data_IF_082600158468
#
_entry.id   IF_082600158468
#
_cell.length_a   1.000
_cell.length_b   1.000
_cell.length_c   1.000
_cell.angle_alpha   90.00
_cell.angle_beta   90.00
_cell.angle_gamma   90.00
#
_symmetry.space_group_name_H-M   'P 1'
#
loop_
_entity.id
_entity.type
_entity.pdbx_description
1 polymer ?
#
# COMPACT_ATOMS: atom_id res chain seq x y z
N UNK A 1 12.60 10.50 -18.31
CA UNK A 1 13.36 10.45 -18.03
C UNK A 1 12.90 10.67 -16.49
N UNK A 2 12.50 9.67 -15.40
CA UNK A 2 12.49 9.63 -14.38
C UNK A 2 13.15 10.40 -13.13
N UNK A 3 12.61 11.82 -13.43
CA UNK A 3 13.52 12.79 -12.02
C UNK A 3 12.84 12.38 -10.83
N UNK A 4 13.65 11.39 -10.14
CA UNK A 4 13.44 11.02 -8.44
C UNK A 4 13.99 12.11 -7.87
N UNK A 5 13.99 12.10 -6.54
CA UNK A 5 14.61 12.91 -5.71
C UNK A 5 15.82 11.96 -5.52
N UNK A 6 17.10 13.06 -5.57
CA UNK A 6 18.26 12.78 -5.66
C UNK A 6 18.29 11.91 -3.57
N UNK A 7 19.51 11.63 -3.36
CA UNK A 7 19.49 10.91 -1.93
C UNK A 7 20.13 12.48 -0.75
N UNK A 8 20.44 13.19 -1.54
CA UNK A 8 20.42 14.72 -1.10
C UNK A 8 19.23 15.00 -0.42
N UNK A 9 18.35 15.19 -1.64
CA UNK A 9 16.59 15.95 -1.42
C UNK A 9 16.41 15.10 -0.47
N UNK A 10 16.67 13.86 -0.02
CA UNK A 10 16.14 12.83 0.88
C UNK A 10 16.54 13.45 2.22
N UNK A 11 17.76 13.67 2.12
CA UNK A 11 18.82 14.12 3.56
C UNK A 11 18.39 15.56 3.78
N UNK A 12 17.71 16.54 3.11
CA UNK A 12 17.94 17.58 3.58
C UNK A 12 16.00 17.40 4.03
N UNK A 13 14.57 16.78 3.81
CA UNK A 13 13.72 16.42 3.98
C UNK A 13 13.77 15.38 5.81
N UNK A 14 14.84 14.70 6.16
CA UNK A 14 14.60 13.96 6.61
C UNK A 14 15.60 15.15 7.87
N UNK A 15 16.41 16.01 7.46
CA UNK A 15 17.19 16.60 8.35
C UNK A 15 16.01 17.81 8.84
N UNK A 16 14.98 18.80 8.04
CA UNK A 16 13.81 19.07 8.34
C UNK A 16 13.27 18.69 8.58
N UNK A 17 12.49 17.31 9.05
CA UNK A 17 12.03 16.97 9.45
C UNK A 17 11.95 16.60 10.91
N UNK A 18 13.36 16.27 11.26
CA UNK A 18 14.04 15.88 12.89
C UNK A 18 13.78 17.54 13.56
N UNK A 19 14.02 18.08 12.54
CA UNK A 19 14.24 19.77 13.41
C UNK A 19 13.05 20.08 13.94
N UNK A 20 11.88 19.90 12.87
CA UNK A 20 10.59 20.09 13.01
C UNK A 20 9.91 19.18 14.25
N UNK A 21 10.23 17.88 14.81
CA UNK A 21 9.82 16.99 15.30
C UNK A 21 10.41 17.24 16.69
N UNK A 22 12.11 17.63 17.09
CA UNK A 22 12.32 18.12 17.92
C UNK A 22 11.32 19.63 18.44
N UNK A 23 11.62 20.45 17.59
CA UNK A 23 10.86 21.86 17.88
C UNK A 23 9.40 21.77 18.47
N UNK A 24 8.41 20.85 17.88
CA UNK A 24 7.18 20.33 18.96
C UNK A 24 7.24 19.42 19.60
N UNK A 25 8.37 18.98 20.57
CA UNK A 25 8.31 18.33 21.15
C UNK A 25 7.77 16.78 21.28
N UNK A 26 7.90 16.40 19.87
CA UNK A 26 7.31 14.69 19.48
C UNK A 26 8.55 13.84 20.08
N UNK A 27 9.95 13.61 20.50
CA UNK A 27 10.82 12.81 20.54
C UNK A 27 10.43 12.45 22.14
N UNK A 28 9.72 14.03 23.37
CA UNK A 28 9.44 13.74 24.42
C UNK A 28 7.94 13.17 24.76
N UNK A 29 6.69 13.97 23.73
CA UNK A 29 5.64 13.50 24.09
C UNK A 29 4.99 13.19 22.62
N UNK A 30 4.36 11.73 22.60
CA UNK A 30 4.20 11.04 21.15
C UNK A 30 2.68 11.46 21.20
N UNK A 31 1.89 12.34 22.12
CA UNK A 31 0.43 13.19 21.85
C UNK A 31 0.94 15.10 21.50
N UNK A 32 2.03 15.16 21.25
CA UNK A 32 1.82 16.49 20.79
C UNK A 32 1.95 16.67 19.21
N UNK A 33 1.71 17.66 18.93
CA UNK A 33 0.95 18.09 17.54
C UNK A 33 1.73 17.49 16.76
N UNK A 34 1.73 16.74 15.62
CA UNK A 34 2.62 16.25 14.43
C UNK A 34 2.56 17.21 13.67
N UNK A 35 4.18 17.72 13.06
CA UNK A 35 4.10 18.93 11.95
C UNK A 35 3.42 18.51 10.68
N UNK A 36 2.71 19.14 9.85
CA UNK A 36 2.67 19.22 8.72
C UNK A 36 3.56 19.29 7.45
N UNK A 37 3.31 18.99 6.38
CA UNK A 37 4.00 18.98 4.99
C UNK A 37 4.12 20.64 4.42
N UNK A 38 2.63 21.39 4.81
CA UNK A 38 2.56 22.68 5.17
C UNK A 38 4.21 23.54 5.94
N UNK A 39 4.43 23.03 7.05
CA UNK A 39 5.55 23.03 8.15
C UNK A 39 6.50 22.86 7.26
N UNK A 40 6.48 21.99 6.92
CA UNK A 40 7.99 21.02 6.47
C UNK A 40 8.37 22.59 4.91
N UNK A 41 7.37 22.52 4.16
CA UNK A 41 7.68 23.38 2.70
C UNK A 41 7.94 24.64 3.32
N UNK A 42 7.53 25.39 4.85
CA UNK A 42 7.67 26.65 5.08
C UNK A 42 9.33 26.82 5.23
N UNK A 43 9.37 25.42 6.29
CA UNK A 43 10.99 25.86 7.13
C UNK A 43 12.13 25.84 5.78
N UNK A 44 11.75 24.84 5.08
CA UNK A 44 13.10 24.48 3.66
C UNK A 44 12.53 25.60 3.31
N UNK A 45 11.70 26.61 2.75
CA UNK A 45 11.33 27.78 1.59
C UNK A 45 12.23 29.10 2.58
N UNK A 46 12.44 29.09 3.95
CA UNK A 46 12.82 30.07 4.72
C UNK A 46 14.23 29.88 4.80
N UNK A 47 14.76 29.00 5.14
CA UNK A 47 16.34 28.64 4.83
C UNK A 47 16.68 28.84 3.19
N UNK A 48 16.05 29.11 3.03
CA UNK A 48 16.65 28.84 0.71
C UNK A 48 16.61 30.63 0.67
N UNK A 49 15.54 31.21 1.90
CA UNK A 49 15.75 32.74 1.62
C UNK A 49 16.66 33.40 2.58
N UNK A 50 17.01 33.00 3.33
CA UNK A 50 17.67 33.32 4.16
C UNK A 50 18.73 33.78 3.62
N UNK A 51 19.69 32.36 3.05
CA UNK A 51 21.00 32.20 2.48
C UNK A 51 21.62 32.72 1.29
N UNK A 52 21.57 33.67 1.35
CA UNK A 52 22.00 34.57 -0.30
C UNK A 52 23.25 33.50 -0.71
N UNK A 53 24.14 33.14 -0.37
CA UNK A 53 25.24 32.61 -0.73
C UNK A 53 25.46 30.61 -0.92
N UNK A 54 24.33 30.60 -1.27
CA UNK A 54 24.15 28.89 -1.54
C UNK A 54 24.48 28.44 -2.77
N UNK A 55 25.77 27.77 -2.99
CA UNK A 55 26.23 27.28 -4.31
C UNK A 55 25.10 26.70 -4.77
N UNK A 56 25.11 27.08 -6.54
CA UNK A 56 24.01 26.37 -7.41
C UNK A 56 23.81 24.49 -7.29
N UNK A 57 24.81 23.66 -7.12
CA UNK A 57 24.05 22.59 -6.89
C UNK A 57 23.20 22.35 -5.66
N UNK A 58 23.35 22.91 -5.02
CA UNK A 58 22.66 23.03 -3.06
C UNK A 58 21.00 23.99 -3.20
N UNK A 59 21.54 24.77 -4.45
CA UNK A 59 20.17 25.42 -4.86
C UNK A 59 18.90 24.89 -5.52
N UNK A 60 19.82 24.09 -6.57
CA UNK A 60 18.76 22.85 -6.86
C UNK A 60 18.36 22.19 -6.19
N UNK A 61 18.99 21.39 -5.25
CA UNK A 61 18.59 19.99 -4.36
C UNK A 61 17.35 21.02 -3.39
N UNK A 62 17.40 21.97 -3.50
CA UNK A 62 16.15 23.05 -2.03
C UNK A 62 15.10 23.16 -3.36
N UNK A 63 15.45 23.88 -4.71
CA UNK A 63 14.38 24.01 -5.63
C UNK A 63 13.46 22.75 -5.98
N UNK A 64 14.51 21.51 -6.53
CA UNK A 64 13.80 20.28 -6.40
C UNK A 64 12.82 19.75 -5.24
N UNK A 65 13.41 20.07 -4.41
CA UNK A 65 12.43 19.62 -2.98
C UNK A 65 11.32 20.23 -2.85
N UNK A 66 11.47 21.56 -2.79
CA UNK A 66 10.43 22.38 -2.82
C UNK A 66 9.18 22.07 -4.30
N UNK A 67 9.89 22.21 -5.31
CA UNK A 67 8.78 22.16 -6.52
C UNK A 67 8.11 20.40 -5.71
N UNK A 68 8.57 19.43 -5.69
CA UNK A 68 7.72 18.49 -5.26
C UNK A 68 6.75 18.62 -4.04
N UNK A 69 7.46 18.88 -2.64
CA UNK A 69 6.55 19.26 -1.80
C UNK A 69 5.46 20.40 -2.12
N UNK A 70 5.14 20.94 -2.62
CA UNK A 70 4.73 22.78 -3.55
C UNK A 70 3.37 21.42 -4.16
N UNK A 71 3.42 20.61 -4.61
CA UNK A 71 1.94 19.72 -4.91
C UNK A 71 1.05 19.59 -4.08
N UNK A 72 1.98 19.21 -2.71
CA UNK A 72 1.07 18.58 -1.38
C UNK A 72 0.62 19.87 -0.93
N UNK A 73 0.83 21.12 -1.09
CA UNK A 73 0.60 22.69 0.00
C UNK A 73 -0.23 22.69 -0.96
N UNK A 74 -0.98 22.27 -2.25
CA UNK A 74 -1.56 23.45 -3.21
C UNK A 74 -3.52 22.60 -2.70
N UNK A 75 -4.24 24.23 -2.76
CA UNK A 75 -5.69 23.75 -3.50
C UNK A 75 -5.99 22.86 -2.43
N UNK A 76 -7.14 21.97 -2.82
CA UNK A 76 -7.36 20.56 -2.58
C UNK A 76 -6.32 19.70 -2.06
N UNK A 77 -4.93 19.84 -2.10
CA UNK A 77 -4.14 18.71 -1.39
C UNK A 77 -3.59 18.79 -0.53
N UNK A 78 -3.98 20.26 -0.03
CA UNK A 78 -2.99 21.02 1.40
C UNK A 78 -4.38 20.67 2.82
N UNK A 79 -6.05 20.09 1.88
CA UNK A 79 -6.83 20.30 2.66
C UNK A 79 -7.00 18.40 3.21
N UNK A 80 -5.95 17.87 2.50
CA UNK A 80 -5.87 16.46 2.55
C UNK A 80 -4.76 15.91 3.54
N UNK A 81 -3.63 16.61 2.58
CA UNK A 81 -2.23 16.00 3.50
C UNK A 81 -1.52 17.20 4.50
N UNK A 82 -2.28 18.56 4.83
CA UNK A 82 -1.51 19.01 5.78
C UNK A 82 -3.41 19.63 6.72
N UNK A 83 -4.07 19.09 6.27
CA UNK A 83 -4.78 19.30 7.54
C UNK A 83 -4.13 18.65 9.25
N UNK A 84 -4.47 19.80 10.33
CA UNK A 84 -4.40 19.54 11.66
C UNK A 84 -5.57 19.15 11.86
N UNK A 85 -6.81 19.03 11.58
CA UNK A 85 -7.65 17.97 11.99
C UNK A 85 -7.50 16.70 11.54
N UNK A 86 -7.22 15.67 12.21
CA UNK A 86 -7.19 14.45 11.62
C UNK A 86 -7.64 13.26 12.71
N UNK A 87 -8.00 12.51 12.03
CA UNK A 87 -8.57 11.18 12.62
C UNK A 87 -7.06 10.00 13.01
N UNK A 88 -7.12 10.00 14.60
CA UNK A 88 -6.27 9.02 15.20
C UNK A 88 -6.23 7.47 14.19
N UNK A 89 -5.13 6.88 13.95
CA UNK A 89 -4.95 5.55 13.31
C UNK A 89 -5.85 4.43 14.51
N UNK A 90 -5.23 4.66 15.81
CA UNK A 90 -6.26 3.83 17.00
C UNK A 90 -7.56 4.35 16.94
N UNK A 91 -8.28 5.30 16.96
CA UNK A 91 -9.34 5.63 16.42
C UNK A 91 -10.09 5.04 15.30
N UNK A 92 -9.67 4.99 14.12
CA UNK A 92 -10.12 4.47 12.65
C UNK A 92 -10.05 2.64 13.30
N UNK A 93 -8.76 1.97 14.01
CA UNK A 93 -8.89 0.54 14.60
C UNK A 93 -9.81 -0.01 15.39
N UNK A 94 -10.23 1.17 16.20
CA UNK A 94 -11.12 0.94 17.56
C UNK A 94 -12.55 0.42 16.94
N UNK A 95 -13.14 0.67 15.69
CA UNK A 95 -14.24 0.39 15.97
C UNK A 95 -14.78 -0.85 15.61
N UNK A 96 -15.67 -1.27 16.12
CA UNK A 96 -16.53 -2.94 16.24
C UNK A 96 -17.32 -2.68 15.01
N UNK A 97 -16.55 -2.78 13.04
CA UNK A 97 -17.48 -2.81 12.52
C UNK A 97 -16.38 -2.67 10.96
N UNK A 98 -16.68 -2.05 9.97
CA UNK A 98 -16.19 -2.21 8.77
C UNK A 98 -15.73 -0.58 8.42
N UNK A 99 -14.91 -0.48 8.62
CA UNK A 99 -14.52 1.12 7.82
C UNK A 99 -13.93 1.54 5.93
N UNK A 100 -14.99 2.07 5.60
CA UNK A 100 -14.53 2.39 3.88
C UNK A 100 -14.20 3.81 3.75
N UNK A 101 -12.50 3.41 3.15
CA UNK A 101 -12.07 4.69 2.43
C UNK A 101 -11.95 5.06 1.29
N UNK A 102 -12.68 5.78 0.53
CA UNK A 102 -13.13 6.07 -0.48
C UNK A 102 -12.14 7.00 -1.19
N UNK A 103 -11.84 6.58 -2.20
CA UNK A 103 -10.44 7.36 -2.92
C UNK A 103 -10.78 7.63 -4.37
N UNK A 104 -12.35 7.77 -4.97
CA UNK A 104 -12.81 7.78 -5.98
C UNK A 104 -12.37 9.19 -7.01
N UNK A 105 -12.73 10.35 -6.03
CA UNK A 105 -12.51 11.96 -6.80
C UNK A 105 -10.89 11.99 -6.24
N UNK A 106 -10.19 11.08 -6.47
CA UNK A 106 -8.23 11.50 -6.33
C UNK A 106 -7.69 10.99 -7.85
N UNK A 107 -7.23 11.77 -8.35
CA UNK A 107 -6.20 10.92 -9.14
C UNK A 107 -5.62 9.95 -8.76
N UNK A 108 -5.65 8.99 -10.57
CA UNK A 108 -5.25 7.59 -10.17
C UNK A 108 -3.34 7.62 -9.48
N UNK A 109 -2.90 8.79 -9.94
CA UNK A 109 -1.63 8.69 -9.34
C UNK A 109 -1.31 9.08 -7.75
N UNK A 110 -2.25 9.18 -6.99
CA UNK A 110 -2.36 9.93 -5.71
C UNK A 110 -3.10 8.65 -4.89
N UNK A 111 -4.10 7.75 -5.68
CA UNK A 111 -4.26 7.01 -4.85
C UNK A 111 -3.45 5.71 -4.36
N UNK A 112 -2.76 5.34 -5.22
CA UNK A 112 -1.44 4.32 -4.46
C UNK A 112 -0.83 4.76 -3.12
N UNK A 113 -0.38 6.26 -3.23
CA UNK A 113 0.21 6.50 -2.28
C UNK A 113 -0.59 6.86 -0.93
N UNK A 114 -1.89 7.53 -0.86
CA UNK A 114 -2.84 7.22 0.52
C UNK A 114 -3.07 6.34 0.85
N UNK A 115 -3.80 5.01 -0.02
CA UNK A 115 -3.79 4.40 0.22
C UNK A 115 -2.84 3.30 1.13
N UNK A 116 -1.77 3.23 0.13
CA UNK A 116 -0.76 2.84 0.35
C UNK A 116 -0.39 3.39 2.53
N UNK A 117 0.31 4.59 2.33
CA UNK A 117 0.14 4.97 3.75
C UNK A 117 -0.42 4.78 4.68
N UNK A 118 -2.00 4.75 4.40
CA UNK A 118 -2.53 4.43 5.40
C UNK A 118 -2.72 2.63 5.62
N UNK A 119 -2.70 1.71 5.23
CA UNK A 119 -2.33 0.23 4.84
C UNK A 119 -1.13 0.72 6.30
N UNK A 120 0.22 0.97 5.60
CA UNK A 120 1.49 0.91 6.43
C UNK A 120 0.92 1.35 7.81
N UNK A 121 0.30 2.39 8.09
CA UNK A 121 -0.22 3.06 9.16
C UNK A 121 -0.67 2.19 10.19
N UNK A 122 -1.89 1.32 9.65
CA UNK A 122 -2.69 0.72 10.40
C UNK A 122 -1.50 -0.80 10.98
N UNK A 123 -0.79 -0.65 10.18
CA UNK A 123 0.02 -1.83 10.49
C UNK A 123 0.92 -1.37 11.71
N UNK A 124 2.20 -0.27 11.60
CA UNK A 124 2.65 0.12 12.51
C UNK A 124 1.68 0.59 13.59
N UNK A 125 0.83 1.17 13.32
CA UNK A 125 0.48 1.34 14.96
C UNK A 125 0.10 -0.20 15.66
N UNK A 126 -0.24 -1.40 14.82
CA UNK A 126 -0.88 -2.59 15.99
C UNK A 126 0.19 -3.07 16.25
N UNK A 127 1.93 -3.00 15.24
CA UNK A 127 3.48 -3.16 16.06
C UNK A 127 3.52 -2.73 17.14
N UNK A 128 3.41 -1.42 17.17
CA UNK A 128 3.63 -0.72 18.26
C UNK A 128 3.10 -0.35 19.31
N UNK A 129 1.81 -0.84 19.56
CA UNK A 129 0.72 -0.66 20.26
C UNK A 129 0.17 -2.13 20.80
N UNK A 130 0.28 -3.30 20.20
CA UNK A 130 0.18 -4.75 19.95
C UNK A 130 -1.18 -4.90 19.32
N UNK A 131 -1.14 -6.43 19.38
CA UNK A 131 -1.87 -7.20 18.39
C UNK A 131 -3.45 -6.84 19.10
N UNK A 132 -4.42 -6.73 18.14
CA UNK A 132 -5.84 -6.50 17.85
C UNK A 132 -6.28 -8.02 18.79
N UNK A 133 -7.67 -7.42 19.84
CA UNK A 133 -8.50 -8.99 20.39
C UNK A 133 -8.81 -9.45 19.42
N UNK A 134 -9.76 -8.99 18.13
CA UNK A 134 -10.00 -9.80 17.25
C UNK A 134 -9.44 -9.72 15.81
N UNK A 135 -9.69 -10.19 15.04
CA UNK A 135 -8.98 -10.61 13.92
C UNK A 135 -9.48 -8.89 13.15
N UNK A 136 -8.25 -8.40 12.48
CA UNK A 136 -8.78 -7.15 11.59
C UNK A 136 -8.37 -7.95 10.38
N UNK A 137 -8.91 -7.48 9.11
CA UNK A 137 -8.75 -7.40 7.81
C UNK A 137 -8.52 -6.27 7.54
N UNK A 138 -7.54 -5.76 6.71
CA UNK A 138 -7.13 -4.90 5.78
C UNK A 138 -7.25 -5.41 4.41
N UNK A 139 -8.20 -4.64 4.08
CA UNK A 139 -9.49 -4.68 2.63
C UNK A 139 -8.34 -4.08 1.68
N UNK A 140 -7.27 -4.25 0.17
CA UNK A 140 -6.75 -3.83 -0.88
C UNK A 140 -7.71 -3.36 -1.91
N UNK A 141 -8.95 -2.91 -2.31
CA UNK A 141 -9.15 -2.69 -3.94
C UNK A 141 -8.22 -2.20 -4.82
N UNK A 142 -7.94 -3.06 -5.85
CA UNK A 142 -6.94 -2.69 -6.70
C UNK A 142 -5.42 -2.25 -6.20
N UNK A 143 -5.31 -3.66 -5.65
CA UNK A 143 -3.99 -4.09 -4.84
C UNK A 143 -2.68 -3.77 -5.98
N UNK A 144 -2.49 -3.87 -7.04
CA UNK A 144 -1.59 -4.53 -8.09
C UNK A 144 -1.38 -2.37 -8.08
N UNK A 145 -2.10 -1.73 -7.89
CA UNK A 145 -1.40 -0.23 -8.15
C UNK A 145 -0.87 -0.25 -7.07
N UNK A 146 -1.34 -0.80 -5.72
CA UNK A 146 -0.80 -0.13 -4.46
C UNK A 146 0.67 -1.27 -3.89
N UNK A 147 0.37 -2.17 -3.70
CA UNK A 147 1.30 -3.36 -3.58
C UNK A 147 2.55 -3.85 -4.22
N UNK A 148 3.07 -3.06 -4.90
CA UNK A 148 3.63 -3.26 -5.93
C UNK A 148 5.51 -3.45 -5.60
N UNK A 149 5.62 -4.11 -6.31
CA UNK A 149 7.54 -4.12 -5.89
C UNK A 149 8.87 -2.97 -6.49
N UNK A 150 8.33 -2.22 -5.11
CA UNK A 150 9.39 -0.71 -5.33
C UNK A 150 10.98 -1.35 -5.54
N UNK A 151 11.12 -2.80 -4.79
CA UNK A 151 12.98 -2.81 -4.57
C UNK A 151 13.17 -2.70 -6.70
N UNK A 152 12.49 -2.70 -7.24
CA UNK A 152 13.03 -2.79 -8.34
C UNK A 152 13.23 -1.34 -9.12
N UNK A 153 13.09 -0.49 -8.66
CA UNK A 153 13.28 1.14 -8.66
C UNK A 153 14.71 0.89 -8.39
N UNK A 154 14.98 1.96 -9.31
CA UNK A 154 17.09 2.57 -9.34
C UNK A 154 16.89 3.50 -7.81
N UNK A 155 15.58 3.78 -7.61
CA UNK A 155 16.16 4.59 -6.36
C UNK A 155 15.72 3.96 -4.80
N UNK A 156 15.20 2.73 -4.98
CA UNK A 156 15.45 1.85 -3.91
C UNK A 156 16.58 1.37 -3.38
N UNK A 157 17.72 1.32 -4.81
CA UNK A 157 18.86 0.71 -4.52
C UNK A 157 19.45 1.22 -4.16
N UNK A 158 19.69 2.69 -4.06
CA UNK A 158 20.51 4.04 -3.80
C UNK A 158 19.95 4.09 -2.53
N UNK A 159 18.56 3.94 -1.82
CA UNK A 159 18.58 4.12 -0.57
C UNK A 159 18.26 2.71 0.17
N UNK A 160 19.18 1.70 -0.14
CA UNK A 160 18.86 0.88 0.33
C UNK A 160 18.21 0.10 1.04
N UNK A 161 16.95 0.03 0.17
CA UNK A 161 15.92 -0.16 0.99
C UNK A 161 15.83 -1.81 0.25
N UNK A 162 16.00 -3.03 0.97
CA UNK A 162 15.90 -4.74 0.75
C UNK A 162 14.78 -5.05 0.93
N UNK A 163 13.60 -4.75 1.18
CA UNK A 163 12.46 -4.85 1.34
C UNK A 163 11.55 -4.22 0.80
N UNK A 164 10.34 -4.85 0.23
CA UNK A 164 9.07 -3.92 -0.14
C UNK A 164 8.25 -3.27 1.26
N UNK A 165 8.06 -2.28 1.89
CA UNK A 165 7.00 -2.21 2.97
C UNK A 165 6.08 -3.45 3.13
N UNK A 166 5.33 -3.92 1.56
CA UNK A 166 4.36 -4.54 1.68
C UNK A 166 4.37 -5.75 1.62
N UNK A 167 5.83 -6.34 1.54
CA UNK A 167 6.58 -7.85 1.72
C UNK A 167 6.49 -8.07 3.32
N UNK A 168 7.19 -7.11 4.04
CA UNK A 168 7.67 -6.91 5.41
C UNK A 168 5.84 -6.78 6.11
N UNK A 169 5.03 -6.19 5.82
CA UNK A 169 3.11 -6.08 6.38
C UNK A 169 2.56 -7.86 6.00
N UNK A 170 2.83 -8.41 4.45
CA UNK A 170 2.61 -9.36 4.58
C UNK A 170 3.13 -10.70 5.01
N UNK A 171 4.57 -10.92 5.82
CA UNK A 171 4.92 -11.52 6.42
C UNK A 171 4.59 -11.47 8.13
N UNK A 172 4.70 -10.45 8.52
CA UNK A 172 4.55 -9.87 10.34
C UNK A 172 3.12 -9.61 10.28
N UNK A 173 2.38 -9.58 9.73
CA UNK A 173 0.77 -8.40 10.09
C UNK A 173 0.19 -9.88 11.05
N UNK A 174 0.24 -11.22 10.49
CA UNK A 174 -0.50 -12.41 11.28
C UNK A 174 0.01 -12.50 12.68
N UNK A 175 1.06 -11.62 13.09
CA UNK A 175 1.75 -11.51 14.69
C UNK A 175 0.60 -10.74 15.36
N UNK A 176 0.19 -9.50 14.84
CA UNK A 176 -0.56 -8.72 15.33
C UNK A 176 -1.62 -8.94 15.11
N UNK A 177 -2.59 -10.00 14.73
CA UNK A 177 -4.09 -10.30 14.57
C UNK A 177 -4.75 -9.30 13.00
N UNK A 178 -3.86 -9.16 12.82
CA UNK A 178 -3.94 -8.29 11.42
C UNK A 178 -3.34 -9.29 10.35
N UNK A 179 -4.66 -9.07 9.16
CA UNK A 179 -4.28 -9.66 7.99
C UNK A 179 -4.69 -8.76 6.76
N UNK A 180 -4.06 -8.91 5.51
CA UNK A 180 -4.04 -8.35 4.36
C UNK A 180 -5.10 -9.19 3.33
N UNK A 181 -5.97 -8.71 3.18
CA UNK A 181 -7.07 -9.18 1.68
C UNK A 181 -6.95 -8.61 0.17
N UNK A 182 -6.02 -8.86 -0.65
CA UNK A 182 -5.52 -8.38 -1.78
C UNK A 182 -6.15 -8.32 -2.46
N UNK A 183 -7.02 -7.54 -3.37
CA UNK A 183 -7.61 -7.92 -4.89
C UNK A 183 -7.02 -7.30 -5.41
N UNK A 184 -6.81 -7.88 -7.02
CA UNK A 184 -6.17 -7.40 -7.98
C UNK A 184 -6.55 -8.24 -9.34
N UNK A 185 -6.94 -7.16 -10.38
CA UNK A 185 -6.96 -7.52 -11.53
C UNK A 185 -5.68 -8.26 -12.35
N UNK A 186 -4.55 -7.83 -11.81
CA UNK A 186 -3.27 -8.32 -12.59
C UNK A 186 -2.19 -8.65 -11.46
N UNK A 187 -2.28 -9.74 -10.69
CA UNK A 187 -1.63 -10.32 -9.53
C UNK A 187 -0.04 -10.17 -9.83
N UNK A 188 0.10 -10.71 -11.03
CA UNK A 188 1.64 -10.78 -11.81
C UNK A 188 2.80 -8.92 -10.97
N UNK A 189 2.00 -8.50 -10.84
CA UNK A 189 2.51 -7.08 -10.28
C UNK A 189 2.74 -6.64 -9.08
N UNK A 190 1.97 -7.87 -8.31
CA UNK A 190 2.58 -6.98 -6.84
C UNK A 190 3.86 -7.72 -6.45
N UNK A 191 4.38 -7.59 -5.34
CA UNK A 191 5.52 -8.07 -4.50
C UNK A 191 5.84 -9.52 -4.35
N UNK A 192 6.61 -9.46 -4.40
CA UNK A 192 7.35 -11.26 -4.51
C UNK A 192 7.02 -11.40 -3.12
N UNK A 193 7.47 -10.84 -2.11
CA UNK A 193 6.89 -11.20 -0.48
C UNK A 193 5.28 -11.41 -0.71
N UNK A 194 4.59 -10.42 -0.77
CA UNK A 194 2.64 -10.43 -0.87
C UNK A 194 2.83 -11.81 -1.19
N UNK A 195 2.87 -12.13 -2.72
CA UNK A 195 2.66 -13.56 -3.22
C UNK A 195 3.40 -14.40 -2.34
N UNK A 196 4.42 -14.97 -1.73
CA UNK A 196 5.23 -15.91 -1.04
C UNK A 196 4.23 -15.94 0.08
N UNK A 197 3.94 -14.80 0.90
CA UNK A 197 3.12 -14.85 2.01
C UNK A 197 1.28 -15.40 1.85
N UNK A 198 1.00 -15.60 0.86
CA UNK A 198 -0.68 -15.34 0.47
C UNK A 198 -0.78 -16.95 0.91
N UNK A 199 -1.53 -16.81 2.27
CA UNK A 199 -1.91 -18.09 3.19
C UNK A 199 -3.39 -18.89 1.99
N UNK A 200 -3.92 -17.72 2.03
CA UNK A 200 -5.16 -18.21 0.79
C UNK A 200 -5.20 -17.49 -0.02
N UNK A 201 -5.43 -18.59 -1.48
CA UNK A 201 -6.13 -18.08 -3.04
C UNK A 201 -7.11 -18.07 -3.70
N UNK A 202 -7.67 -16.66 -3.73
CA UNK A 202 -9.01 -17.16 -4.76
C UNK A 202 -9.05 -16.54 -5.97
N UNK A 203 -9.07 -17.28 -6.95
CA UNK A 203 -8.83 -16.58 -8.14
C UNK A 203 -10.18 -17.12 -8.72
N UNK A 204 -10.80 -16.38 -9.29
CA UNK A 204 -11.81 -15.82 -10.64
C UNK A 204 -11.48 -15.90 -11.83
N UNK A 205 -11.94 -16.19 -12.84
CA UNK A 205 -11.70 -15.71 -14.29
C UNK A 205 -10.75 -14.76 -14.53
N UNK A 206 -9.91 -15.28 -15.37
CA UNK A 206 -8.37 -14.69 -15.42
C UNK A 206 -8.82 -14.73 -17.48
N UNK A 207 -8.59 -13.06 -18.05
CA UNK A 207 -8.97 -13.37 -19.38
C UNK A 207 -7.00 -13.76 -20.02
N UNK A 208 -7.59 -14.56 -21.18
CA UNK A 208 -6.19 -15.26 -21.60
C UNK A 208 -6.35 -14.07 -22.88
N UNK A 209 -4.97 -12.83 -22.49
CA UNK A 209 -4.61 -11.91 -23.42
C UNK A 209 -3.09 -11.99 -23.75
N UNK A 210 -2.51 -11.84 -24.44
CA UNK A 210 -1.29 -11.27 -24.81
C UNK A 210 -0.17 -10.96 -23.65
N UNK A 211 -1.01 -9.85 -23.17
CA UNK A 211 -0.28 -8.60 -22.47
C UNK A 211 -0.48 -9.66 -20.82
N UNK A 212 -1.34 -10.38 -20.56
CA UNK A 212 -1.71 -11.49 -19.40
C UNK A 212 -1.65 -12.61 -19.17
N UNK A 213 -0.48 -13.39 -19.92
CA UNK A 213 -0.23 -14.82 -20.07
C UNK A 213 0.73 -14.92 -18.60
N UNK A 214 1.09 -13.97 -18.60
CA UNK A 214 2.25 -14.22 -16.60
C UNK A 214 1.37 -14.08 -15.82
N UNK A 215 -0.14 -13.32 -15.55
CA UNK A 215 -0.85 -13.69 -14.29
C UNK A 215 -1.80 -15.12 -14.46
N UNK A 216 -2.30 -15.38 -15.45
CA UNK A 216 -2.44 -16.95 -15.60
C UNK A 216 -1.43 -17.65 -15.48
N UNK A 217 -0.08 -17.68 -15.91
CA UNK A 217 1.00 -18.76 -15.75
C UNK A 217 1.28 -18.62 -14.29
N UNK A 218 1.34 -17.75 -13.80
CA UNK A 218 1.95 -17.41 -11.99
C UNK A 218 0.63 -18.12 -11.11
N UNK A 219 -0.59 -17.83 -11.66
CA UNK A 219 -2.07 -18.69 -10.92
C UNK A 219 -1.98 -20.06 -11.03
N UNK A 220 -1.74 -20.53 -12.34
CA UNK A 220 -1.48 -21.98 -12.50
C UNK A 220 -0.18 -22.59 -11.58
N UNK A 221 0.60 -21.92 -11.57
CA UNK A 221 2.00 -22.33 -10.82
C UNK A 221 1.57 -22.55 -9.36
N UNK A 222 0.47 -21.34 -9.19
CA UNK A 222 0.08 -21.37 -7.62
C UNK A 222 -0.90 -22.00 -7.08
N UNK A 223 -1.23 -22.93 -8.01
CA UNK A 223 -2.16 -23.90 -7.78
C UNK A 223 -1.94 -25.28 -8.49
N UNK A 224 -1.15 -25.65 -9.26
CA UNK A 224 -0.36 -26.69 -9.81
C UNK A 224 0.65 -27.53 -8.80
N UNK A 225 0.64 -28.49 -8.71
CA UNK A 225 1.23 -29.42 -7.45
C UNK A 225 2.89 -29.72 -8.31
N UNK A 226 3.16 -29.45 -9.78
CA UNK A 226 4.19 -29.83 -10.29
C UNK A 226 4.62 -28.38 -11.30
N UNK A 227 5.35 -27.81 -10.93
CA UNK A 227 6.13 -26.82 -11.82
C UNK A 227 6.49 -27.47 -13.36
N UNK A 228 6.55 -28.55 -13.82
CA UNK A 228 7.63 -29.34 -14.39
C UNK A 228 6.96 -29.70 -15.23
N UNK A 229 5.97 -29.97 -14.97
CA UNK A 229 4.34 -30.55 -16.17
C UNK A 229 3.97 -29.50 -16.78
N UNK A 230 2.89 -30.24 -18.02
CA UNK A 230 2.38 -28.92 -18.77
C UNK A 230 1.03 -29.09 -18.16
N UNK A 231 0.44 -27.82 -17.52
CA UNK A 231 -0.75 -27.25 -17.23
C UNK A 231 -2.18 -26.53 -18.24
N UNK A 232 -1.29 -26.73 -19.36
CA UNK A 232 -2.61 -26.31 -19.89
C UNK A 232 -3.84 -26.46 -19.78
N UNK A 233 -4.14 -27.60 -19.59
CA UNK A 233 -5.82 -27.86 -18.92
C UNK A 233 -6.47 -26.85 -18.45
N UNK A 234 -5.43 -26.70 -16.80
CA UNK A 234 -5.58 -25.94 -15.29
C UNK A 234 -6.19 -24.37 -16.06
N UNK A 235 -5.01 -24.27 -17.35
CA UNK A 235 -4.77 -22.88 -17.72
C UNK A 235 -6.06 -22.81 -18.39
N UNK A 236 -6.42 -23.32 -19.52
CA UNK A 236 -8.13 -23.90 -20.21
C UNK A 236 -9.10 -22.87 -19.13
N UNK A 237 -9.25 -24.16 -18.26
CA UNK A 237 -10.05 -23.91 -17.00
C UNK A 237 -10.67 -22.63 -16.55
N UNK A 238 -9.13 -22.09 -15.79
CA UNK A 238 -9.26 -21.18 -15.18
C UNK A 238 -9.82 -19.88 -16.23
N UNK A 239 -9.03 -19.51 -17.89
CA UNK A 239 -10.11 -19.01 -18.81
C UNK A 239 -11.20 -19.19 -19.21
N UNK A 240 -11.86 -19.78 -18.88
CA UNK A 240 -13.47 -20.67 -19.05
C UNK A 240 -13.96 -20.55 -18.22
N UNK A 241 -13.32 -20.34 -16.55
CA UNK A 241 -14.37 -19.70 -15.59
C UNK A 241 -15.64 -19.06 -15.55
N UNK A 242 -16.69 -19.49 -15.13
CA UNK A 242 -18.10 -18.39 -15.32
C UNK A 242 -18.26 -17.29 -14.45
N UNK A 243 -18.66 -16.25 -14.67
CA UNK A 243 -19.15 -15.55 -13.77
C UNK A 243 -19.28 -15.71 -12.39
N UNK A 244 -18.72 -15.31 -11.42
CA UNK A 244 -19.16 -15.86 -9.77
C UNK A 244 -19.06 -17.45 -9.49
N UNK A 245 -17.86 -18.03 -10.48
CA UNK A 245 -16.94 -19.20 -9.61
C UNK A 245 -15.57 -18.87 -9.74
N UNK A 246 -15.38 -18.99 -8.69
CA UNK A 246 -13.35 -19.57 -8.57
C UNK A 246 -13.08 -20.14 -8.21
N UNK A 247 -11.84 -20.50 -8.24
CA UNK A 247 -11.14 -21.62 -7.63
C UNK A 247 -10.35 -21.06 -6.64
N UNK A 248 -10.49 -21.72 -4.89
CA UNK A 248 -10.09 -21.77 -3.72
C UNK A 248 -8.98 -22.09 -3.34
N UNK A 249 -7.71 -21.91 -2.99
CA UNK A 249 -6.72 -23.29 -2.33
C UNK A 249 -5.92 -22.27 -1.15
N UNK A 250 -6.04 -23.30 -0.02
CA UNK A 250 -5.47 -22.95 0.96
C UNK A 250 -4.05 -23.12 0.64
N UNK A 251 -2.88 -21.95 0.52
CA UNK A 251 -1.80 -21.76 0.43
C UNK A 251 -0.39 -22.41 1.29
N UNK A 252 -0.87 -22.22 2.57
CA UNK A 252 -0.62 -22.44 4.07
C UNK A 252 -0.58 -23.58 4.94
N UNK A 253 -0.30 -24.79 4.84
CA UNK A 253 -0.89 -26.23 6.06
C UNK A 253 0.17 -26.91 6.08
N UNK A 254 0.45 -27.84 6.72
CA UNK A 254 0.93 -28.49 6.95
C UNK A 254 0.50 -30.21 6.22
N UNK A 255 -0.40 -30.11 6.16
CA UNK A 255 -1.46 -31.23 4.91
C UNK A 255 -1.63 -30.95 3.71
N UNK A 256 -0.72 -31.49 3.05
CA UNK A 256 -0.39 -31.43 1.62
C UNK A 256 -2.36 -31.60 1.03
N UNK A 257 -3.09 -32.55 1.82
CA UNK A 257 -4.65 -32.62 0.97
C UNK A 257 -5.07 -31.80 0.92
N UNK A 258 -4.99 -30.64 2.26
CA UNK A 258 -6.04 -29.79 2.47
C UNK A 258 -5.54 -28.22 1.51
N UNK A 259 -4.12 -28.50 0.60
CA UNK A 259 -4.11 -27.61 -0.16
C UNK A 259 -4.66 -27.93 -1.42
N UNK A 260 -5.34 -29.01 -1.57
CA UNK A 260 -6.16 -29.27 -2.80
C UNK A 260 -6.72 -28.08 -3.22
N UNK A 261 -7.21 -27.63 -4.24
CA UNK A 261 -7.85 -26.16 -4.75
C UNK A 261 -9.46 -26.91 -5.47
N UNK A 262 -10.40 -26.23 -4.86
CA UNK A 262 -11.70 -26.25 -4.75
C UNK A 262 -12.34 -25.18 -5.85
N UNK A 263 -13.46 -25.62 -6.29
CA UNK A 263 -14.26 -24.92 -7.33
C UNK A 263 -15.41 -24.63 -6.33
N UNK A 264 -15.55 -23.14 -6.31
CA UNK A 264 -16.51 -22.66 -5.58
C UNK A 264 -17.38 -21.95 -6.60
N UNK A 265 -19.11 -21.92 -5.99
CA UNK A 265 -19.79 -21.00 -6.49
C UNK A 265 -19.94 -20.12 -5.50
N UNK A 266 -19.90 -18.71 -5.61
CA UNK A 266 -20.45 -17.70 -5.34
C UNK A 266 -21.95 -17.57 -5.32
N UNK A 267 -22.75 -17.33 -4.07
CA UNK A 267 -23.91 -16.33 -4.59
C UNK A 267 -23.76 -14.96 -4.85
N UNK A 268 -24.84 -14.61 -5.72
CA UNK A 268 -25.20 -13.40 -6.26
C UNK A 268 -25.95 -12.62 -5.03
N UNK A 269 -25.36 -11.66 -4.54
CA UNK A 269 -26.07 -10.85 -3.52
C UNK A 269 -26.34 -9.40 -4.26
N UNK A 270 -27.24 -9.14 -3.92
CA UNK A 270 -27.54 -7.50 -4.67
C UNK A 270 -27.16 -6.50 -4.18
N UNK A 271 -26.42 -5.79 -3.89
CA UNK A 271 -25.92 -4.92 -2.93
C UNK A 271 -26.06 -3.46 -3.45
N UNK A 272 -26.89 -2.59 -2.82
CA UNK A 272 -27.64 -1.25 -3.51
C UNK A 272 -26.11 -0.38 -3.01
N UNK A 273 -25.81 0.11 -3.87
CA UNK A 273 -24.39 1.14 -3.08
C UNK A 273 -24.68 1.96 -2.20
N UNK A 274 -23.85 2.13 -1.08
CA UNK A 274 -24.02 2.79 -0.05
C UNK A 274 -24.26 4.48 -0.30
N UNK A 275 -25.40 4.33 0.03
CA UNK A 275 -26.15 6.53 0.52
C UNK A 275 -25.13 6.80 1.34
N UNK A 276 -24.34 8.05 1.09
CA UNK A 276 -23.40 9.18 1.82
C UNK A 276 -24.10 9.47 3.25
N UNK A 277 -25.13 9.24 3.38
CA UNK A 277 -25.80 9.00 4.43
C UNK A 277 -25.71 7.72 5.71
N UNK A 278 -25.52 7.09 5.56
CA UNK A 278 -24.99 5.61 5.87
C UNK A 278 -23.76 5.52 6.25
N UNK A 279 -22.36 6.44 5.79
CA UNK A 279 -20.98 6.10 5.81
C UNK A 279 -20.39 6.82 7.32
N UNK A 280 -21.54 7.57 8.13
CA UNK A 280 -21.12 8.58 9.38
C UNK A 280 -22.10 7.81 10.45
N UNK A 281 -21.83 6.34 10.50
CA UNK A 281 -22.03 5.92 11.96
C UNK A 281 -21.18 4.87 12.77
#
# INVERSE_FOLDING_TARGET
>A
MAYGLGPRSYSLIWSKLDELYEAKGLYDDPSAEAPTLDELYDIISKELRRDRRIPFDVLNIYQKTLDRLKFFTRDKFKKLFCAKDSIDVGELLKGKGVAIIEAGELADIHKPFLLGLLAIACFYYRKFNGASDIPELIVMEEAHQIAFDVTKSQIAGMLNITEGIFDRIASESAEYNQYLVMIAQYPSILGDGVRKNTGLLVTFKLVLGYRYREDLTMIVRMLARDSKMDHGEVLRFLARLPIGWSTVRKMRTFDLIETEPVLVKWGYLEIRPPKDNRISK
#
